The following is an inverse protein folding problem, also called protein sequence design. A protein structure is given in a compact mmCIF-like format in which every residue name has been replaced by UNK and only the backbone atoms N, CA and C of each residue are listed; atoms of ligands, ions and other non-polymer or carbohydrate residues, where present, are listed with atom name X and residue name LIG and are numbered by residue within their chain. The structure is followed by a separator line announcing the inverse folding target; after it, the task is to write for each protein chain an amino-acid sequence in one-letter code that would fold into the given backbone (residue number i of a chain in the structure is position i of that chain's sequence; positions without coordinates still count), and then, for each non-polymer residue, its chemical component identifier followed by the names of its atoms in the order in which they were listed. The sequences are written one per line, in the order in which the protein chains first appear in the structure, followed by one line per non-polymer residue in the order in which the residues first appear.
data_IF_427020733291
#
_entry.id   IF_427020733291
#
_cell.length_a   1.000
_cell.length_b   1.000
_cell.length_c   1.000
_cell.angle_alpha   90.00
_cell.angle_beta   90.00
_cell.angle_gamma   90.00
#
_symmetry.space_group_name_H-M   'P 1'
#
loop_
_entity.id
_entity.type
_entity.pdbx_description
1 polymer ?
#
# COMPACT_ATOMS: atom_id res chain seq x y z
N UNK A 1 29.20 -12.14 -17.09
CA UNK A 1 28.25 -12.86 -17.02
C UNK A 1 27.35 -11.25 -16.71
N UNK A 2 26.65 -10.47 -17.78
CA UNK A 2 26.33 -9.39 -17.27
C UNK A 2 24.74 -9.22 -15.95
N UNK A 3 24.47 -8.33 -15.30
CA UNK A 3 23.22 -8.35 -14.39
C UNK A 3 21.96 -8.77 -15.33
N UNK A 4 21.57 -8.65 -16.05
CA UNK A 4 20.58 -8.92 -17.08
C UNK A 4 20.54 -10.67 -16.91
N UNK A 5 21.74 -11.26 -17.19
CA UNK A 5 22.40 -12.44 -17.17
C UNK A 5 22.13 -12.98 -15.87
N UNK A 6 22.64 -12.56 -15.11
CA UNK A 6 22.75 -12.72 -13.29
C UNK A 6 21.06 -13.01 -13.04
N UNK A 7 20.47 -12.22 -13.27
CA UNK A 7 19.14 -11.96 -12.84
C UNK A 7 18.28 -13.37 -13.74
N UNK A 8 18.39 -13.56 -14.93
CA UNK A 8 17.38 -14.29 -15.64
C UNK A 8 17.92 -15.98 -15.55
N UNK A 9 19.50 -16.25 -14.72
CA UNK A 9 20.27 -17.51 -14.76
C UNK A 9 20.28 -18.05 -13.39
N UNK A 10 20.84 -17.16 -12.45
CA UNK A 10 20.72 -17.38 -11.19
C UNK A 10 20.04 -16.92 -10.21
N UNK A 11 19.15 -15.49 -10.36
CA UNK A 11 18.53 -14.96 -8.95
C UNK A 11 17.11 -15.78 -9.54
N UNK A 12 16.11 -15.64 -10.73
CA UNK A 12 14.89 -15.87 -11.10
C UNK A 12 14.36 -17.49 -10.54
N UNK A 13 15.53 -18.45 -10.88
CA UNK A 13 15.73 -19.81 -10.63
C UNK A 13 15.38 -20.12 -9.41
N UNK A 14 16.34 -19.53 -8.32
CA UNK A 14 16.40 -19.58 -6.73
C UNK A 14 14.80 -19.10 -6.37
N UNK A 15 14.39 -17.75 -7.18
CA UNK A 15 13.25 -17.32 -6.30
C UNK A 15 11.78 -18.58 -6.68
N UNK A 16 11.84 -19.04 -8.17
CA UNK A 16 10.74 -20.15 -8.26
C UNK A 16 11.06 -21.41 -7.25
N UNK A 17 12.12 -21.65 -7.10
CA UNK A 17 12.71 -22.49 -6.05
C UNK A 17 12.05 -22.52 -4.72
N UNK A 18 12.01 -21.22 -4.02
CA UNK A 18 11.62 -21.31 -2.92
C UNK A 18 9.99 -20.52 -2.94
N UNK A 19 9.41 -21.14 -4.07
CA UNK A 19 7.32 -21.02 -4.11
C UNK A 19 7.18 -19.24 -4.96
N UNK A 20 8.31 -18.91 -5.32
CA UNK A 20 7.89 -17.41 -6.26
C UNK A 20 7.01 -17.37 -7.26
N UNK A 21 6.55 -16.25 -7.50
CA UNK A 21 5.71 -16.73 -9.04
C UNK A 21 4.96 -17.70 -8.58
N UNK A 22 3.99 -18.55 -7.54
CA UNK A 22 3.13 -19.34 -7.81
C UNK A 22 1.94 -18.52 -6.62
N UNK A 23 0.63 -19.06 -7.10
CA UNK A 23 -0.55 -18.57 -6.67
C UNK A 23 -0.49 -17.15 -6.14
N UNK A 24 -0.38 -16.41 -5.22
CA UNK A 24 -0.64 -14.98 -4.54
C UNK A 24 0.65 -14.71 -4.24
N UNK A 25 1.49 -15.29 -4.64
CA UNK A 25 3.02 -14.52 -4.53
C UNK A 25 3.90 -14.19 -6.13
N UNK A 26 4.25 -12.67 -5.62
CA UNK A 26 4.47 -12.24 -6.91
C UNK A 26 5.97 -11.25 -7.04
N UNK A 27 6.54 -11.42 -8.16
CA UNK A 27 7.82 -11.06 -8.09
C UNK A 27 7.60 -10.34 -8.92
N UNK A 28 7.93 -9.15 -8.89
CA UNK A 28 7.72 -7.82 -9.46
C UNK A 28 9.24 -7.09 -9.92
N UNK A 29 9.34 -7.05 -10.95
CA UNK A 29 11.05 -6.91 -11.89
C UNK A 29 10.65 -5.65 -12.34
N UNK A 30 11.56 -5.04 -12.08
CA UNK A 30 11.80 -3.25 -12.46
C UNK A 30 11.12 -2.38 -12.06
N UNK A 31 10.93 -2.91 -11.02
CA UNK A 31 9.68 -2.09 -9.81
C UNK A 31 10.00 -0.89 -9.55
N UNK A 32 8.88 0.15 -10.64
CA UNK A 32 9.27 1.91 -10.50
C UNK A 32 8.65 2.23 -8.63
N UNK A 33 10.08 2.66 -7.98
CA UNK A 33 9.95 3.18 -7.10
C UNK A 33 9.54 4.52 -6.99
N UNK A 34 10.32 5.52 -7.73
CA UNK A 34 9.86 6.97 -7.65
C UNK A 34 10.49 7.36 -9.52
N UNK A 35 9.31 8.21 -9.98
CA UNK A 35 9.72 8.66 -10.67
C UNK A 35 10.85 10.15 -10.92
N UNK A 36 11.49 10.35 -10.23
CA UNK A 36 11.93 11.46 -9.44
C UNK A 36 11.75 12.68 -9.08
N UNK A 37 12.66 13.00 -8.56
CA UNK A 37 12.00 14.43 -7.80
C UNK A 37 12.02 15.46 -8.88
N UNK A 38 11.05 16.42 -8.35
CA UNK A 38 10.92 17.48 -8.85
C UNK A 38 11.72 18.60 -8.57
N UNK A 39 12.99 18.94 -9.71
CA UNK A 39 14.38 19.57 -9.21
C UNK A 39 13.57 21.21 -9.40
N UNK A 40 14.36 22.45 -8.95
CA UNK A 40 14.15 23.69 -9.68
C UNK A 40 14.02 23.82 -11.25
N UNK A 41 12.74 24.00 -11.79
CA UNK A 41 13.03 23.94 -12.94
C UNK A 41 12.46 23.53 -13.84
N UNK A 42 11.18 22.56 -13.35
CA UNK A 42 10.33 21.66 -13.57
C UNK A 42 10.98 20.56 -13.90
N UNK A 43 12.36 20.09 -13.81
CA UNK A 43 12.99 18.73 -14.20
C UNK A 43 13.04 17.77 -13.50
N UNK A 44 12.72 16.49 -13.62
CA UNK A 44 12.93 14.90 -13.43
C UNK A 44 14.00 15.13 -12.61
N UNK A 45 14.66 14.73 -11.50
CA UNK A 45 15.77 13.82 -11.35
C UNK A 45 15.72 12.04 -12.02
N UNK A 46 16.38 11.49 -11.99
CA UNK A 46 16.26 10.31 -12.64
C UNK A 46 15.61 9.22 -11.66
N UNK A 47 14.46 8.39 -12.49
CA UNK A 47 13.60 7.41 -12.00
C UNK A 47 14.55 6.25 -11.37
N UNK A 48 14.10 6.13 -9.48
CA UNK A 48 14.90 4.80 -9.39
C UNK A 48 14.01 3.25 -9.82
N UNK A 49 14.66 2.35 -9.66
CA UNK A 49 13.80 1.30 -10.08
C UNK A 49 14.29 0.04 -8.66
N UNK A 50 13.59 -0.73 -8.41
CA UNK A 50 14.35 -1.88 -7.68
C UNK A 50 14.06 -2.80 -8.70
N UNK A 51 15.41 -4.14 -8.57
CA UNK A 51 15.34 -4.91 -9.73
C UNK A 51 14.05 -5.84 -9.15
N UNK A 52 13.86 -6.23 -7.69
CA UNK A 52 12.82 -7.51 -7.59
C UNK A 52 12.13 -6.01 -6.31
N UNK A 53 10.49 -6.79 -6.64
CA UNK A 53 10.00 -6.58 -5.35
C UNK A 53 9.14 -8.04 -4.78
N UNK A 54 9.20 -8.35 -3.92
CA UNK A 54 8.33 -9.64 -3.58
C UNK A 54 7.10 -9.60 -2.83
N UNK A 55 6.07 -9.46 -3.31
CA UNK A 55 4.76 -9.62 -3.35
C UNK A 55 3.93 -10.57 -2.27
N UNK A 56 3.07 -11.18 -1.24
CA UNK A 56 2.75 -12.23 -0.86
C UNK A 56 1.08 -11.49 -0.95
N UNK A 57 -0.06 -12.13 -0.88
CA UNK A 57 -0.76 -11.88 -1.12
C UNK A 57 -1.72 -10.30 -0.97
N UNK A 58 -0.91 -10.22 -2.05
CA UNK A 58 -1.37 -8.31 -2.52
C UNK A 58 -0.52 -7.58 -1.35
N UNK A 59 0.44 -7.76 -0.64
CA UNK A 59 1.44 -6.97 0.92
C UNK A 59 2.99 -7.47 -0.36
N UNK A 60 3.31 -6.54 -0.28
CA UNK A 60 5.00 -6.35 -0.26
C UNK A 60 6.11 -6.49 0.78
N UNK A 61 6.79 -7.23 0.33
CA UNK A 61 7.21 -7.78 1.79
C UNK A 61 8.89 -7.51 1.64
N UNK A 62 9.25 -7.22 0.47
CA UNK A 62 10.60 -7.51 0.43
C UNK A 62 11.37 -6.73 -0.69
N UNK A 63 12.25 -6.18 -1.15
CA UNK A 63 12.98 -5.94 -2.24
C UNK A 63 14.15 -6.74 -2.40
N UNK A 64 15.10 -6.87 -3.85
CA UNK A 64 16.14 -7.45 -3.66
C UNK A 64 16.96 -6.55 -4.86
N UNK A 65 17.94 -6.34 -4.56
CA UNK A 65 19.02 -5.68 -5.07
C UNK A 65 20.04 -6.39 -5.95
N UNK A 66 19.64 -6.39 -7.22
CA UNK A 66 20.89 -7.83 -8.44
C UNK A 66 22.48 -6.82 -8.52
N UNK A 67 23.19 -7.95 -8.43
CA UNK A 67 24.62 -7.09 -9.30
C UNK A 67 24.78 -8.38 -10.12
N UNK A 68 25.82 -8.13 -11.24
CA UNK A 68 26.66 -8.92 -11.90
C UNK A 68 27.13 -10.11 -10.63
N UNK A 69 27.48 -11.36 -11.06
CA UNK A 69 27.61 -12.45 -10.81
C UNK A 69 29.53 -12.57 -9.98
N UNK A 70 29.96 -11.60 -11.14
CA UNK A 70 31.37 -11.53 -10.40
C UNK A 70 32.12 -10.46 -9.80
N UNK A 71 30.88 -9.52 -8.88
CA UNK A 71 30.48 -8.67 -8.02
C UNK A 71 30.41 -9.46 -6.66
N UNK A 72 30.54 -8.30 -5.90
CA UNK A 72 30.56 -9.32 -4.30
C UNK A 72 29.14 -8.33 -4.04
N UNK A 73 28.20 -9.55 -3.37
CA UNK A 73 26.97 -9.28 -2.74
C UNK A 73 27.23 -7.57 -2.30
N UNK A 74 28.41 -7.22 -1.13
CA UNK A 74 28.15 -6.13 -1.04
C UNK A 74 27.90 -4.87 -1.47
N UNK A 75 27.79 -4.86 -2.66
CA UNK A 75 28.03 -3.77 -3.85
C UNK A 75 26.51 -3.43 -4.54
N UNK A 76 25.84 -4.32 -4.20
CA UNK A 76 24.13 -4.27 -3.48
C UNK A 76 23.49 -3.45 -2.41
N UNK A 77 24.15 -3.81 -0.95
CA UNK A 77 23.57 -3.67 -0.07
C UNK A 77 23.08 -2.34 0.38
N UNK A 78 23.80 -0.84 0.16
CA UNK A 78 23.07 0.37 0.63
C UNK A 78 21.61 0.79 -0.55
N UNK A 79 22.04 0.01 -1.85
CA UNK A 79 20.98 0.30 -2.46
C UNK A 79 19.34 -0.13 -1.97
N UNK A 80 19.58 -1.69 -1.60
CA UNK A 80 18.77 -2.46 -1.26
C UNK A 80 18.36 -2.02 0.24
N UNK A 81 19.28 -1.30 0.91
CA UNK A 81 18.50 -0.45 2.19
C UNK A 81 17.32 0.83 1.76
N UNK A 82 18.35 1.72 1.03
CA UNK A 82 17.52 2.56 0.58
C UNK A 82 16.02 2.40 -0.11
N UNK A 83 16.02 1.01 -1.09
CA UNK A 83 14.75 1.09 -1.93
C UNK A 83 13.94 0.51 -0.56
N UNK A 84 14.74 -0.41 0.17
CA UNK A 84 13.41 -0.76 1.49
C UNK A 84 12.90 0.07 2.43
N UNK A 85 13.77 1.18 2.66
CA UNK A 85 13.69 2.46 3.42
C UNK A 85 12.27 3.31 2.47
N UNK A 86 12.37 3.63 1.44
CA UNK A 86 11.66 4.15 0.49
C UNK A 86 10.27 3.69 0.44
N UNK A 87 10.17 2.11 -0.01
CA UNK A 87 9.08 1.38 0.28
C UNK A 87 8.34 1.09 2.00
N UNK A 88 9.13 1.27 2.70
CA UNK A 88 8.63 1.02 4.39
C UNK A 88 8.86 -0.13 4.24
N UNK A 89 9.91 -1.65 3.85
CA UNK A 89 9.79 -2.48 4.12
C UNK A 89 10.66 -3.22 5.30
N UNK A 90 10.26 -4.15 5.94
CA UNK A 90 11.18 -4.49 7.03
C UNK A 90 12.16 -5.17 6.69
N UNK A 91 12.60 -6.35 5.55
CA UNK A 91 13.00 -7.10 5.00
C UNK A 91 13.96 -7.17 3.77
N UNK A 92 15.16 -6.93 3.39
CA UNK A 92 15.29 -6.57 1.65
C UNK A 92 16.72 -7.90 1.58
N UNK A 93 16.93 -7.30 0.90
CA UNK A 93 18.16 -8.45 0.25
C UNK A 93 19.24 -8.00 -0.99
N UNK A 94 20.43 -8.43 -0.86
CA UNK A 94 21.36 -7.93 -1.85
C UNK A 94 21.89 -9.38 -2.71
N UNK A 95 22.13 -9.69 -3.63
CA UNK A 95 22.54 -10.58 -4.26
C UNK A 95 23.42 -10.86 -5.58
N UNK A 96 24.40 -11.76 -5.66
CA UNK A 96 24.71 -11.16 -7.15
C UNK A 96 24.61 -12.74 -7.59
N UNK A 97 23.34 -13.32 -7.35
CA UNK A 97 23.06 -14.85 -8.17
C UNK A 97 23.56 -16.15 -6.93
N UNK A 98 24.97 -15.58 -6.75
CA UNK A 98 25.41 -17.04 -5.60
C UNK A 98 25.50 -16.95 -4.95
N UNK A 99 25.63 -15.30 -4.25
CA UNK A 99 25.45 -15.31 -2.52
C UNK A 99 24.00 -14.20 -2.48
N UNK A 100 23.55 -14.69 -1.33
CA UNK A 100 22.08 -13.93 -1.16
C UNK A 100 22.12 -13.96 0.51
N UNK A 101 22.55 -12.23 0.69
CA UNK A 101 22.74 -11.60 1.82
C UNK A 101 21.16 -10.53 1.89
N UNK A 102 20.71 -11.20 3.36
CA UNK A 102 19.42 -10.68 4.00
C UNK A 102 19.86 -9.68 4.99
N UNK A 103 18.86 -8.75 4.74
CA UNK A 103 19.02 -7.64 5.99
C UNK A 103 17.87 -7.24 6.83
N UNK A 104 17.72 -7.55 7.75
CA UNK A 104 16.49 -6.87 8.59
C UNK A 104 16.56 -5.52 8.90
N UNK A 105 15.70 -4.90 8.22
CA UNK A 105 15.29 -2.90 8.52
C UNK A 105 15.45 -2.50 9.62
N UNK A 106 14.32 -3.63 10.15
CA UNK A 106 14.09 -3.64 11.72
C UNK A 106 14.76 -3.64 13.16
N UNK A 107 15.84 -4.59 12.79
CA UNK A 107 16.84 -4.67 13.89
C UNK A 107 18.40 -4.78 13.54
N UNK A 108 18.75 -4.30 12.35
CA UNK A 108 19.81 -4.36 11.66
C UNK A 108 20.78 -5.31 11.53
N UNK A 109 20.40 -6.79 11.92
CA UNK A 109 20.59 -7.87 12.06
C UNK A 109 20.52 -8.04 10.18
N UNK A 110 22.21 -8.47 9.74
CA UNK A 110 22.72 -8.75 8.35
C UNK A 110 23.28 -10.17 8.49
N UNK A 111 22.86 -11.16 6.99
CA UNK A 111 23.33 -12.27 7.48
C UNK A 111 23.43 -12.80 6.00
N UNK A 112 24.47 -13.77 5.38
CA UNK A 112 24.27 -14.72 4.39
C UNK A 112 23.14 -15.85 4.49
N UNK A 113 22.42 -15.89 3.69
CA UNK A 113 21.18 -17.19 3.20
C UNK A 113 21.24 -18.01 2.31
N UNK A 114 21.32 -19.51 2.80
CA UNK A 114 21.57 -20.30 1.66
C UNK A 114 20.91 -20.24 0.16
N UNK A 115 18.56 -19.80 0.79
CA UNK A 115 17.89 -19.19 0.13
C UNK A 115 17.38 -18.32 0.01
N UNK A 116 16.62 -17.56 -0.97
CA UNK A 116 15.54 -17.30 -0.39
C UNK A 116 14.01 -17.37 0.20
N UNK A 117 13.47 -16.85 1.69
CA UNK A 117 12.81 -17.16 1.88
C UNK A 117 11.50 -17.37 0.97
N UNK A 118 10.12 -18.65 1.52
CA UNK A 118 8.98 -18.85 0.77
C UNK A 118 8.23 -17.86 1.01
N UNK A 119 7.43 -17.48 0.32
CA UNK A 119 6.41 -16.18 0.79
C UNK A 119 5.65 -16.60 2.11
N UNK A 120 5.28 -17.68 2.70
CA UNK A 120 4.77 -17.80 3.57
C UNK A 120 5.59 -17.66 4.97
N UNK A 121 7.28 -18.23 4.83
CA UNK A 121 7.99 -17.71 5.75
C UNK A 121 8.50 -16.21 5.88
N UNK A 122 8.46 -15.15 4.73
CA UNK A 122 8.47 -13.92 4.68
C UNK A 122 7.30 -13.43 4.97
N UNK A 123 6.03 -13.96 4.57
CA UNK A 123 4.75 -13.28 5.96
C UNK A 123 5.02 -13.37 7.00
N UNK A 124 5.59 -14.38 7.51
CA UNK A 124 5.27 -14.90 9.09
C UNK A 124 6.58 -13.79 10.18
N UNK A 125 7.63 -13.79 9.17
CA UNK A 125 8.81 -12.78 9.59
C UNK A 125 8.29 -11.51 9.61
N UNK A 126 7.50 -11.22 8.76
CA UNK A 126 6.81 -9.38 8.72
C UNK A 126 5.45 -9.11 9.85
N UNK A 127 4.92 -10.53 9.65
CA UNK A 127 3.74 -10.26 10.72
C UNK A 127 3.97 -11.62 11.64
N UNK A 128 3.95 -11.16 13.00
CA UNK A 128 3.79 -11.86 13.86
C UNK A 128 2.62 -12.80 14.36
N UNK A 129 1.38 -12.13 14.08
CA UNK A 129 0.19 -12.53 14.63
C UNK A 129 -0.77 -12.82 13.05
N UNK A 130 -2.02 -13.44 13.53
CA UNK A 130 -2.64 -14.14 11.94
C UNK A 130 -3.86 -12.89 12.40
N UNK A 131 -3.70 -12.65 11.43
CA UNK A 131 -5.04 -11.71 11.38
C UNK A 131 -6.15 -11.69 9.88
N UNK A 132 -6.73 -12.09 10.09
CA UNK A 132 -8.11 -11.89 9.41
C UNK A 132 -8.74 -10.69 8.20
N UNK A 133 -8.33 -9.69 9.13
CA UNK A 133 -8.78 -8.39 8.41
C UNK A 133 -7.72 -7.88 7.78
N UNK A 134 -6.44 -8.13 8.24
CA UNK A 134 -5.38 -7.85 7.03
C UNK A 134 -5.32 -8.86 6.06
N UNK A 135 -5.26 -10.50 5.78
CA UNK A 135 -5.95 -10.93 4.40
C UNK A 135 -7.04 -9.98 3.50
N UNK A 136 -8.40 -9.87 3.94
CA UNK A 136 -9.49 -9.41 4.03
C UNK A 136 -9.28 -7.71 3.01
N UNK A 137 -8.23 -7.36 3.35
CA UNK A 137 -7.89 -6.07 2.70
C UNK A 137 -7.23 -6.13 1.83
N UNK A 138 -6.13 -7.38 2.02
CA UNK A 138 -5.11 -7.35 0.85
C UNK A 138 -5.59 -7.72 -0.25
N UNK A 139 -6.87 -8.79 -0.23
CA UNK A 139 -8.04 -9.54 -1.26
C UNK A 139 -8.04 -8.44 -2.07
N UNK A 140 -8.70 -7.43 -1.50
CA UNK A 140 -9.47 -6.02 -2.27
C UNK A 140 -8.31 -5.82 -3.20
N UNK A 141 -9.07 -5.40 -4.26
CA UNK A 141 -7.35 -4.63 -5.42
C UNK A 141 -7.93 -3.35 -5.57
N UNK A 142 -7.05 -1.96 -5.68
CA UNK A 142 -7.60 -1.00 -5.74
C UNK A 142 -8.77 -0.54 -6.80
N UNK A 143 -8.85 0.13 -6.96
CA UNK A 143 -10.10 1.02 -7.32
C UNK A 143 -9.06 1.37 -8.64
N UNK A 144 -9.33 1.51 -9.46
CA UNK A 144 -8.46 2.20 -10.95
C UNK A 144 -9.10 2.75 -11.25
N UNK A 145 -10.67 3.11 -11.58
CA UNK A 145 -11.38 3.96 -11.86
C UNK A 145 -11.98 3.56 -13.41
N UNK A 146 -11.44 2.33 -13.67
CA UNK A 146 -11.39 1.85 -15.24
C UNK A 146 -10.17 1.81 -15.91
N UNK A 147 -8.75 2.64 -15.17
CA UNK A 147 -7.57 2.10 -15.49
C UNK A 147 -7.51 4.01 -16.16
N UNK A 148 -8.09 4.86 -15.41
CA UNK A 148 -7.59 6.05 -15.59
C UNK A 148 -6.94 6.52 -14.33
N UNK A 149 -6.15 5.71 -13.03
CA UNK A 149 -5.80 5.84 -11.78
C UNK A 149 -4.88 5.09 -11.65
N UNK A 150 -3.69 5.56 -11.70
CA UNK A 150 -2.26 4.91 -11.36
C UNK A 150 -2.07 5.15 -9.91
N UNK A 151 -2.37 4.10 -8.63
CA UNK A 151 -1.33 4.77 -7.53
C UNK A 151 -0.35 4.46 -7.35
N UNK A 152 0.42 6.03 -6.77
CA UNK A 152 1.95 5.91 -6.66
C UNK A 152 2.14 5.30 -5.47
N UNK A 153 3.63 4.96 -5.46
CA UNK A 153 4.04 4.35 -4.08
C UNK A 153 3.52 4.70 -2.92
N UNK A 154 3.97 5.77 -2.76
CA UNK A 154 3.68 6.55 -1.22
C UNK A 154 2.08 6.66 -0.73
N UNK A 155 1.16 6.68 -1.78
CA UNK A 155 -0.47 6.45 -1.73
C UNK A 155 -0.83 4.72 -1.28
N UNK A 156 -0.06 3.90 -1.88
CA UNK A 156 -0.21 2.67 -1.41
C UNK A 156 0.65 2.48 -0.09
N UNK A 157 1.73 3.13 -0.16
CA UNK A 157 2.30 2.45 1.75
C UNK A 157 1.15 3.35 2.41
N UNK A 158 0.50 3.97 2.45
CA UNK A 158 -0.06 4.96 3.58
C UNK A 158 -1.53 4.50 3.20
N UNK A 159 -2.57 3.32 2.90
CA UNK A 159 -3.36 2.89 2.64
C UNK A 159 -3.04 1.70 3.33
N UNK A 160 -1.75 1.03 3.34
CA UNK A 160 -1.73 -0.49 3.48
C UNK A 160 -1.14 -0.19 5.18
N UNK A 161 -0.74 0.75 5.14
CA UNK A 161 -0.26 1.50 6.76
C UNK A 161 -1.12 1.59 7.60
N UNK A 162 -2.54 2.18 7.21
CA UNK A 162 -4.22 2.74 7.56
C UNK A 162 -4.65 1.21 7.75
N UNK A 163 -4.96 0.75 6.50
CA UNK A 163 -5.71 -0.55 7.11
C UNK A 163 -5.11 -1.89 7.70
N UNK A 164 -3.39 -1.97 7.89
CA UNK A 164 -3.05 -2.43 9.08
C UNK A 164 -3.42 -2.20 10.32
N UNK A 165 -3.25 -0.59 10.48
CA UNK A 165 -3.51 0.13 11.51
C UNK A 165 -5.24 -0.33 12.28
N UNK A 166 -5.77 -0.32 11.33
CA UNK A 166 -7.36 -0.59 11.44
C UNK A 166 -7.59 -2.10 11.71
N UNK A 167 -6.81 -3.34 11.26
CA UNK A 167 -6.36 -4.46 11.34
C UNK A 167 -5.97 -5.15 12.80
N UNK A 168 -5.12 -4.01 13.14
CA UNK A 168 -4.72 -4.03 14.80
C UNK A 168 -5.62 -3.53 15.74
N UNK A 169 -6.99 -2.97 15.07
CA UNK A 169 -7.89 -2.16 16.14
C UNK A 169 -7.38 -0.87 16.58
N UNK A 170 -6.39 -0.30 16.00
CA UNK A 170 -5.84 1.20 16.19
C UNK A 170 -7.28 1.78 16.03
N UNK A 171 -7.38 2.61 17.48
CA UNK A 171 -8.50 4.13 17.29
C UNK A 171 -8.89 5.30 16.53
N UNK A 172 -6.91 5.51 16.21
CA UNK A 172 -6.47 6.92 16.07
C UNK A 172 -5.49 6.75 14.91
N UNK A 173 -5.55 7.19 13.70
CA UNK A 173 -4.72 7.01 12.66
C UNK A 173 -4.30 8.39 12.43
N UNK A 174 -3.27 9.07 12.26
CA UNK A 174 -2.69 10.33 11.85
C UNK A 174 -1.66 9.80 10.39
N UNK A 175 -2.27 10.69 9.23
CA UNK A 175 -1.57 10.49 8.18
C UNK A 175 -1.03 11.56 7.53
N UNK A 176 -0.02 12.15 7.80
CA UNK A 176 0.93 13.58 7.16
C UNK A 176 1.02 13.96 6.02
N UNK A 177 0.67 14.78 4.74
CA UNK A 177 0.79 14.44 3.55
C UNK A 177 0.75 15.64 3.35
N UNK A 178 1.93 15.54 2.28
CA UNK A 178 1.69 17.30 1.75
C UNK A 178 0.51 17.54 0.77
N UNK A 179 0.58 18.89 0.61
CA UNK A 179 -0.75 19.43 -0.30
C UNK A 179 -0.55 18.61 -1.76
N UNK A 180 -1.40 18.44 -2.52
CA UNK A 180 -1.28 17.60 -3.74
C UNK A 180 -0.67 16.60 -3.83
N UNK A 181 -0.58 15.78 -3.10
CA UNK A 181 -0.46 14.23 -2.96
C UNK A 181 -1.50 13.16 -2.91
N UNK A 182 -2.71 14.06 -3.43
CA UNK A 182 -4.00 12.85 -3.35
C UNK A 182 -4.62 11.83 -1.83
N UNK A 183 -4.35 13.35 -1.40
CA UNK A 183 -5.41 12.64 0.17
C UNK A 183 -6.47 12.12 -0.14
N UNK A 184 -7.50 12.72 -0.76
CA UNK A 184 -8.63 12.12 -0.85
C UNK A 184 -8.88 11.09 -1.63
N UNK A 185 -8.05 10.44 -3.11
CA UNK A 185 -7.55 9.42 -3.73
C UNK A 185 -7.25 8.38 -2.44
N UNK A 186 -6.40 8.66 -1.75
CA UNK A 186 -6.34 7.54 -0.36
C UNK A 186 -7.22 7.57 0.21
N UNK A 187 -7.94 8.28 0.72
CA UNK A 187 -9.37 8.30 1.79
C UNK A 187 -10.30 7.64 0.71
N UNK A 188 -10.85 7.74 -0.47
CA UNK A 188 -11.33 6.51 -1.49
C UNK A 188 -10.79 5.68 -1.49
N UNK A 189 -9.70 5.11 -1.58
CA UNK A 189 -9.21 3.64 -1.50
C UNK A 189 -9.21 2.84 -0.20
N UNK A 190 -9.09 3.81 0.78
CA UNK A 190 -9.41 2.82 2.24
C UNK A 190 -10.79 2.62 2.62
N UNK A 191 -11.35 3.44 1.94
CA UNK A 191 -13.15 3.43 1.89
C UNK A 191 -13.76 1.99 1.35
N UNK A 192 -13.10 2.01 -0.18
CA UNK A 192 -13.40 1.10 -0.62
C UNK A 192 -12.86 0.34 -0.45
N UNK A 193 -11.77 -0.34 -0.10
CA UNK A 193 -11.44 -1.48 0.98
C UNK A 193 -12.25 -2.20 2.02
N UNK A 194 -12.78 -1.36 2.87
CA UNK A 194 -13.68 -1.67 4.30
C UNK A 194 -14.69 -1.50 3.47
N UNK A 195 -15.12 -1.18 2.40
CA UNK A 195 -16.49 -1.15 1.83
C UNK A 195 -16.62 -2.71 1.27
N UNK A 196 -15.76 -2.77 0.48
CA UNK A 196 -15.73 -4.22 -0.24
C UNK A 196 -15.32 -5.48 0.79
N UNK A 197 -14.91 -5.32 1.82
CA UNK A 197 -14.41 -6.55 2.70
C UNK A 197 -15.61 -6.35 4.06
N UNK A 198 -16.96 -5.37 3.86
CA UNK A 198 -17.93 -5.20 4.65
C UNK A 198 -17.13 -5.24 6.38
N UNK A 199 -16.19 -4.71 6.48
CA UNK A 199 -15.88 -3.93 7.78
C UNK A 199 -16.48 -3.38 8.67
N UNK A 200 -16.93 -3.83 9.53
CA UNK A 200 -17.22 -2.91 10.48
C UNK A 200 -17.03 -2.80 11.90
N UNK A 201 -17.35 -2.02 12.91
CA UNK A 201 -17.06 -1.66 14.18
C UNK A 201 -17.28 -3.14 15.39
N UNK A 202 -18.04 -3.78 14.62
CA UNK A 202 -18.04 -5.13 15.33
C UNK A 202 -17.30 -6.14 14.75
N UNK A 203 -16.76 -5.90 13.34
CA UNK A 203 -15.56 -6.95 12.74
C UNK A 203 -16.28 -8.46 12.54
N UNK A 204 -17.85 -8.42 12.28
CA UNK A 204 -18.35 -9.54 11.93
C UNK A 204 -18.44 -9.91 10.20
N UNK A 205 -18.40 -9.02 9.83
CA UNK A 205 -18.79 -9.05 7.94
C UNK A 205 -20.32 -8.63 7.83
N UNK A 206 -20.85 -8.88 8.77
CA UNK A 206 -22.50 -9.15 8.81
C UNK A 206 -23.42 -7.10 8.18
N UNK A 207 -22.52 -6.52 8.50
CA UNK A 207 -23.16 -5.54 7.40
C UNK A 207 -21.62 -4.52 6.66
N UNK A 208 -22.44 -3.39 6.41
CA UNK A 208 -21.35 -2.67 5.53
C UNK A 208 -21.17 -1.56 6.59
N UNK A 209 -19.54 -0.75 5.91
CA UNK A 209 -19.14 0.24 7.37
C UNK A 209 -20.09 0.92 7.07
N UNK A 210 -20.27 2.09 8.44
CA UNK A 210 -20.40 3.56 8.08
C UNK A 210 -19.22 4.19 8.27
N UNK A 211 -18.59 5.19 7.42
CA UNK A 211 -17.76 5.91 7.23
C UNK A 211 -18.56 7.38 7.12
N UNK A 212 -17.59 8.28 8.06
CA UNK A 212 -17.87 9.86 7.89
C UNK A 212 -16.60 10.42 7.20
N UNK A 213 -16.98 11.59 6.45
CA UNK A 213 -15.97 11.92 5.95
C UNK A 213 -16.18 13.49 6.27
N UNK A 214 -15.07 13.89 6.56
CA UNK A 214 -14.98 15.41 7.23
C UNK A 214 -14.37 16.90 6.15
N UNK A 215 -14.68 16.81 5.44
CA UNK A 215 -14.17 18.47 5.01
C UNK A 215 -14.02 19.67 6.31
N UNK A 216 -13.03 20.43 5.82
CA UNK A 216 -13.25 22.05 6.05
C UNK A 216 -13.95 22.81 5.87
N UNK A 217 -14.65 22.61 3.56
CA UNK A 217 -15.20 23.65 3.81
C UNK A 217 -15.87 22.69 2.11
N UNK A 218 -17.03 23.31 2.38
CA UNK A 218 -18.19 22.81 1.14
C UNK A 218 -17.69 22.04 -0.28
N UNK A 219 -16.92 23.18 -1.05
CA UNK A 219 -16.06 22.41 -2.00
C UNK A 219 -15.39 21.18 -2.40
N UNK A 220 -15.19 20.86 -0.73
CA UNK A 220 -13.99 19.99 -0.96
C UNK A 220 -14.30 18.66 -0.57
N UNK A 221 -16.04 18.53 0.32
CA UNK A 221 -16.70 17.80 0.78
C UNK A 221 -17.86 17.14 -0.77
N UNK A 222 -18.01 18.11 -1.46
CA UNK A 222 -18.83 18.20 -3.11
C UNK A 222 -17.86 17.66 -4.04
N UNK A 223 -16.35 17.54 -3.89
CA UNK A 223 -15.36 17.05 -5.06
C UNK A 223 -15.34 15.63 -4.12
N UNK A 224 -14.54 15.30 -2.87
CA UNK A 224 -14.77 14.09 -2.12
C UNK A 224 -15.82 12.92 -2.51
N UNK A 225 -17.12 13.94 -2.50
CA UNK A 225 -18.85 12.92 -2.98
C UNK A 225 -18.88 12.75 -4.38
N UNK A 226 -18.05 13.34 -5.21
CA UNK A 226 -18.01 13.04 -6.51
C UNK A 226 -16.58 11.98 -7.05
N UNK A 227 -15.40 12.24 -6.62
CA UNK A 227 -14.41 11.74 -6.40
C UNK A 227 -14.87 10.21 -6.10
N UNK A 228 -15.67 9.24 -4.96
CA UNK A 228 -16.40 8.48 -5.00
C UNK A 228 -17.52 7.90 -5.98
N UNK A 229 -17.80 8.37 -6.85
CA UNK A 229 -18.86 7.71 -7.79
C UNK A 229 -18.31 6.38 -7.92
N UNK A 230 -17.46 5.29 -7.64
CA UNK A 230 -17.60 4.38 -8.22
C UNK A 230 -18.32 3.29 -6.62
N UNK A 231 -18.58 3.73 -5.60
CA UNK A 231 -19.78 3.28 -4.83
C UNK A 231 -21.09 3.20 -5.24
N UNK A 232 -21.90 2.13 -5.20
CA UNK A 232 -23.27 2.80 -5.31
C UNK A 232 -23.69 3.70 -4.99
N UNK A 233 -24.90 4.64 -5.29
CA UNK A 233 -25.80 5.59 -5.46
C UNK A 233 -26.09 5.46 -3.69
N UNK A 234 -26.69 4.41 -3.42
CA UNK A 234 -27.84 4.68 -2.55
C UNK A 234 -26.34 4.11 -1.19
N UNK A 235 -24.93 4.44 -1.25
CA UNK A 235 -24.13 4.58 -0.40
C UNK A 235 -23.79 5.36 0.02
N UNK A 236 -23.57 6.42 -1.02
CA UNK A 236 -23.29 7.75 -0.64
C UNK A 236 -24.20 8.63 0.00
N UNK A 237 -24.01 9.51 0.99
CA UNK A 237 -24.87 10.64 1.60
C UNK A 237 -24.02 12.10 1.34
N UNK A 238 -24.54 13.11 0.83
CA UNK A 238 -24.19 14.25 1.13
C UNK A 238 -25.47 15.17 2.58
N UNK A 239 -24.43 15.16 3.76
CA UNK A 239 -25.23 15.66 4.55
C UNK A 239 -24.93 17.21 4.56
N UNK A 240 -26.19 17.99 4.60
CA UNK A 240 -26.20 19.44 4.44
C UNK A 240 -27.09 20.22 5.48
N UNK A 241 -26.71 21.00 6.00
CA UNK A 241 -27.01 21.69 7.14
C UNK A 241 -28.40 22.05 7.28
N UNK A 242 -29.01 22.78 5.65
CA UNK A 242 -30.01 23.21 5.34
C UNK A 242 -31.11 21.72 5.29
N UNK A 243 -30.58 21.05 5.20
CA UNK A 243 -31.28 19.60 4.86
C UNK A 243 -32.20 18.86 5.80
N UNK A 244 -30.83 18.77 7.31
CA UNK A 244 -31.10 18.44 8.33
C UNK A 244 -32.26 19.62 9.17
N UNK A 245 -31.81 20.61 8.79
CA UNK A 245 -33.11 21.96 9.47
C UNK A 245 -34.65 21.25 8.95
N UNK A 246 -35.04 21.30 7.29
CA UNK A 246 -35.93 20.88 7.06
C UNK A 246 -36.39 19.68 7.49
N UNK A 247 -35.77 18.63 7.35
CA UNK A 247 -36.45 17.72 7.87
C UNK A 247 -36.44 16.98 9.01
N UNK A 248 -35.34 17.46 10.33
CA UNK A 248 -35.21 17.39 11.43
C UNK A 248 -33.96 16.08 12.20
N UNK A 249 -34.07 15.36 11.06
CA UNK A 249 -32.99 14.17 11.24
C UNK A 249 -31.80 13.97 10.32
N UNK A 250 -31.04 13.39 10.73
CA UNK A 250 -29.85 13.37 9.55
C UNK A 250 -30.15 11.84 9.03
N UNK A 251 -29.55 11.94 7.98
CA UNK A 251 -29.68 10.67 7.01
C UNK A 251 -29.10 9.69 7.77
N UNK A 252 -29.88 8.43 7.60
CA UNK A 252 -29.17 7.13 8.17
C UNK A 252 -29.19 5.99 7.03
N UNK A 253 -29.51 5.76 6.22
CA UNK A 253 -29.42 4.90 4.80
C UNK A 253 -28.07 4.18 4.26
N UNK A 254 -27.23 5.42 4.34
CA UNK A 254 -26.41 5.47 3.40
C UNK A 254 -25.07 4.84 4.24
N UNK A 255 -24.05 4.29 3.60
CA UNK A 255 -22.67 3.65 4.19
C UNK A 255 -21.38 4.83 4.34
N UNK A 256 -21.25 6.46 3.15
CA UNK A 256 -20.78 6.81 3.40
C UNK A 256 -20.70 8.62 3.09
N UNK A 257 -20.95 9.00 4.57
CA UNK A 257 -21.69 10.04 4.45
C UNK A 257 -20.54 11.28 4.47
N UNK A 258 -21.00 11.86 3.49
CA UNK A 258 -19.83 13.02 3.26
C UNK A 258 -20.96 14.92 3.75
N UNK A 259 -20.04 15.56 4.68
CA UNK A 259 -20.44 16.91 5.74
C UNK A 259 -19.20 17.47 6.15
N UNK A 260 -19.22 18.98 6.35
CA UNK A 260 -18.16 19.56 6.72
C UNK A 260 -18.22 19.51 8.14
N UNK A 261 -16.98 20.02 8.68
CA UNK A 261 -16.67 19.77 9.94
C UNK A 261 -17.63 21.02 10.70
N UNK A 262 -18.16 22.28 10.51
CA UNK A 262 -19.04 23.08 10.79
C UNK A 262 -20.30 22.44 11.33
N UNK A 263 -20.58 21.67 10.02
CA UNK A 263 -22.33 20.90 10.30
C UNK A 263 -22.16 20.53 12.02
N UNK A 264 -21.34 20.36 12.41
CA UNK A 264 -21.46 19.35 13.87
C UNK A 264 -21.24 20.79 15.17
N UNK A 265 -21.14 22.17 14.61
CA UNK A 265 -20.58 22.84 15.80
C UNK A 265 -21.80 24.15 15.86
N UNK A 266 -22.98 24.04 14.82
CA UNK A 266 -24.03 24.70 14.79
C UNK A 266 -25.21 24.04 15.74
#
# INVERSE_FOLDING_TARGET
MTEDETRAELIDPKLRLSGWEMDDAKVNRNFPITAGRIQTGGRRSQAIFADYVLSYKGIKLAVIEAKKADLGYGEGVSQAKDYAEKLRLETTFATNGKEIYSICMKTGREELVDRFPTPEELWNKTFSDQNDWREKFAEIPFNDKGGTWKIRFYQEIAIQKTLEAVAQKKQRILLTLATGTGKTSIAFQIAWKLFKSRWNLNRDGARLPRILFLADRNILADQAFNDFSAFPDDALVRIKPSEIKKKGAVPTNGSIFFTIFQSFMS
#
